data_IF_997502320768
#
_entry.id   IF_997502320768
#
_cell.length_a   1.000
_cell.length_b   1.000
_cell.length_c   1.000
_cell.angle_alpha   90.00
_cell.angle_beta   90.00
_cell.angle_gamma   90.00
#
_symmetry.space_group_name_H-M   'P 1'
#
loop_
_entity.id
_entity.type
_entity.pdbx_description
1 polymer ?
#
# COMPACT_ATOMS: atom_id res chain seq x y z
N UNK A 1 -1.80 23.32 10.25
CA UNK A 1 -2.26 22.43 10.51
C UNK A 1 -3.59 23.17 11.19
N UNK A 2 -4.72 22.59 10.71
CA UNK A 2 -5.84 22.81 11.89
C UNK A 2 -6.72 21.58 11.98
N UNK A 3 -7.49 21.38 12.90
CA UNK A 3 -8.07 19.92 13.67
C UNK A 3 -9.80 20.69 14.61
N UNK A 4 -10.39 19.50 14.11
CA UNK A 4 -12.00 19.82 14.74
C UNK A 4 -11.40 19.76 16.56
N UNK A 5 -12.68 19.52 17.33
CA UNK A 5 -12.73 19.04 18.23
C UNK A 5 -12.86 18.05 18.42
N UNK A 6 -12.34 16.70 17.93
CA UNK A 6 -12.70 15.86 17.74
C UNK A 6 -11.29 15.23 17.78
N UNK A 7 -10.18 16.28 17.60
CA UNK A 7 -9.26 15.80 16.86
C UNK A 7 -8.31 15.48 15.63
N UNK A 8 -9.59 15.18 14.64
CA UNK A 8 -9.30 14.86 13.04
C UNK A 8 -8.63 16.35 12.59
N UNK A 9 -8.19 15.95 11.62
CA UNK A 9 -7.14 17.25 10.52
C UNK A 9 -8.64 17.59 9.94
N UNK A 10 -8.32 18.92 9.84
CA UNK A 10 -9.57 19.48 8.83
C UNK A 10 -9.19 20.65 7.24
N UNK A 11 -7.54 21.05 8.02
CA UNK A 11 -6.62 21.63 6.98
C UNK A 11 -5.31 21.47 7.10
N UNK A 12 -4.57 21.29 5.93
CA UNK A 12 -3.03 21.30 5.77
C UNK A 12 -2.56 21.78 4.52
N UNK A 13 -1.85 22.82 5.20
CA UNK A 13 -1.09 23.65 4.12
C UNK A 13 -2.13 24.45 3.61
N UNK A 14 -3.38 25.00 4.18
CA UNK A 14 -4.30 25.67 3.17
C UNK A 14 -5.36 24.41 2.03
N UNK A 15 -5.35 23.26 2.30
CA UNK A 15 -6.04 22.61 2.09
C UNK A 15 -7.12 21.80 2.65
N UNK A 16 -8.51 21.98 2.42
CA UNK A 16 -9.39 21.46 3.50
C UNK A 16 -9.45 19.79 3.50
N UNK A 17 -10.14 19.13 4.25
CA UNK A 17 -9.85 18.23 4.57
C UNK A 17 -11.37 17.86 5.37
N UNK A 18 -12.09 17.24 4.56
CA UNK A 18 -13.58 16.62 5.33
C UNK A 18 -13.27 15.01 5.36
N UNK A 19 -14.29 14.72 5.97
CA UNK A 19 -14.94 13.44 6.52
C UNK A 19 -16.66 13.04 5.90
N UNK A 20 -16.56 11.93 6.29
CA UNK A 20 -18.22 10.98 6.51
C UNK A 20 -18.67 11.37 7.39
N UNK A 21 -19.58 11.05 7.87
CA UNK A 21 -20.24 10.40 9.16
C UNK A 21 -19.30 9.17 10.03
N UNK A 22 -18.72 8.84 9.39
CA UNK A 22 -18.45 7.14 10.37
C UNK A 22 -16.61 7.38 10.47
N UNK A 23 -15.99 8.63 10.01
CA UNK A 23 -15.08 9.33 10.36
C UNK A 23 -13.79 8.87 9.38
N UNK A 24 -14.28 8.34 8.41
CA UNK A 24 -13.10 7.64 7.25
C UNK A 24 -13.07 9.58 6.54
N UNK A 25 -11.66 9.63 5.90
CA UNK A 25 -11.51 10.95 5.27
C UNK A 25 -12.00 10.93 3.87
N UNK A 26 -12.78 11.94 3.30
CA UNK A 26 -13.74 12.21 1.94
C UNK A 26 -12.56 12.96 1.06
N UNK A 27 -11.80 13.79 1.75
CA UNK A 27 -10.94 14.52 0.96
C UNK A 27 -9.39 14.63 1.76
N UNK A 28 -9.03 14.42 1.00
CA UNK A 28 -7.40 14.28 1.67
C UNK A 28 -6.16 14.40 0.92
N UNK A 29 -5.11 14.90 1.45
CA UNK A 29 -3.96 15.62 0.54
C UNK A 29 -2.94 14.24 -0.09
N UNK A 30 -3.38 13.89 -1.35
CA UNK A 30 -2.08 12.69 -1.33
C UNK A 30 -1.07 13.16 -2.47
N UNK A 31 -0.08 12.74 -1.77
CA UNK A 31 1.52 13.44 -3.15
C UNK A 31 1.13 15.26 -3.10
N UNK A 32 1.30 15.48 -1.86
CA UNK A 32 0.89 17.29 -2.31
C UNK A 32 -0.58 17.64 -2.55
N UNK A 33 -1.02 17.11 -3.43
CA UNK A 33 -2.89 17.56 -3.56
C UNK A 33 -3.85 16.89 -3.49
N UNK A 34 -5.10 17.63 -3.28
CA UNK A 34 -5.96 17.72 -2.44
C UNK A 34 -6.60 16.27 -3.90
N UNK A 35 -6.52 15.21 -3.17
CA UNK A 35 -7.35 13.59 -3.43
C UNK A 35 -8.98 13.81 -3.29
N UNK A 36 -10.36 12.94 -4.08
CA UNK A 36 -11.12 12.21 -3.08
C UNK A 36 -10.66 11.04 -2.85
N UNK A 37 -11.31 10.62 -1.28
CA UNK A 37 -10.50 9.47 -1.10
C UNK A 37 -11.53 8.45 -1.11
N UNK A 38 -12.16 6.99 -1.69
CA UNK A 38 -13.11 6.34 -1.42
C UNK A 38 -12.78 4.84 -0.74
N UNK A 39 -14.08 4.48 0.08
CA UNK A 39 -14.00 3.19 0.86
C UNK A 39 -15.23 2.58 0.35
N UNK A 40 -14.82 1.04 0.63
CA UNK A 40 -15.89 0.18 0.79
C UNK A 40 -16.50 0.34 1.96
N UNK A 41 -18.16 -0.80 1.82
CA UNK A 41 -18.92 -0.73 2.75
C UNK A 41 -18.13 -1.35 4.34
N UNK A 42 -16.79 -1.66 4.05
CA UNK A 42 -16.46 -2.10 5.57
C UNK A 42 -15.26 -1.02 6.14
N UNK A 43 -15.43 0.24 5.40
CA UNK A 43 -14.14 1.21 5.60
C UNK A 43 -13.04 1.34 5.28
N UNK A 44 -12.95 0.42 4.16
CA UNK A 44 -11.28 0.17 3.55
C UNK A 44 -11.73 0.99 2.50
N UNK A 45 -10.22 1.45 2.27
CA UNK A 45 -10.02 2.67 1.58
C UNK A 45 -9.35 1.75 0.20
N UNK A 46 -10.28 2.06 -0.77
CA UNK A 46 -10.39 1.56 -2.11
C UNK A 46 -9.65 2.58 -3.43
N UNK A 47 -9.93 3.56 -3.23
CA UNK A 47 -9.06 4.74 -3.77
C UNK A 47 -8.57 5.68 -3.18
N UNK A 48 -7.37 6.16 -3.54
CA UNK A 48 -6.99 7.92 -3.91
C UNK A 48 -5.66 8.02 -4.57
N UNK A 49 -6.26 9.18 -5.10
CA UNK A 49 -4.90 9.92 -5.62
C UNK A 49 -4.43 9.04 -6.87
N UNK A 50 -5.41 8.51 -7.80
CA UNK A 50 -5.40 7.71 -8.70
C UNK A 50 -4.47 6.52 -8.58
N UNK A 51 -4.62 5.82 -7.30
CA UNK A 51 -4.25 4.22 -7.23
C UNK A 51 -5.66 3.83 -6.30
N UNK A 52 -5.56 2.58 -6.82
CA UNK A 52 -6.92 1.86 -6.01
C UNK A 52 -6.63 0.81 -5.58
N UNK A 53 -7.69 0.17 -4.77
CA UNK A 53 -6.82 -0.88 -3.91
C UNK A 53 -7.94 -2.16 -3.76
N UNK A 54 -7.40 -3.59 -3.77
CA UNK A 54 -8.40 -5.07 -3.63
C UNK A 54 -7.76 -5.27 -2.57
N UNK A 55 -8.76 -5.80 -1.75
CA UNK A 55 -9.24 -6.45 -0.45
C UNK A 55 -9.62 -7.80 -0.91
N UNK A 56 -8.90 -8.58 0.34
CA UNK A 56 -9.81 -9.94 0.15
C UNK A 56 -11.18 -10.25 1.20
N UNK A 57 -11.53 -11.50 1.37
CA UNK A 57 -12.90 -11.60 2.27
C UNK A 57 -12.65 -11.53 3.83
N UNK A 58 -11.23 -11.60 3.70
CA UNK A 58 -10.23 -11.67 5.49
C UNK A 58 -9.52 -10.00 5.13
N UNK A 59 -9.99 -8.97 4.82
CA UNK A 59 -9.94 -7.80 5.42
C UNK A 59 -8.49 -7.64 4.74
N UNK A 60 -7.71 -8.59 4.43
CA UNK A 60 -5.90 -8.35 3.75
C UNK A 60 -6.30 -7.61 2.43
N UNK A 61 -5.00 -6.66 2.01
CA UNK A 61 -4.89 -5.84 0.85
C UNK A 61 -4.07 -6.99 -0.11
N UNK A 62 -4.70 -7.77 -1.14
CA UNK A 62 -4.37 -8.30 -2.21
C UNK A 62 -3.65 -7.98 -3.48
N UNK A 63 -3.99 -6.06 -3.77
CA UNK A 63 -3.62 -5.62 -5.10
C UNK A 63 -3.67 -4.11 -4.70
N UNK A 64 -2.57 -3.57 -5.37
CA UNK A 64 -2.30 -2.02 -5.46
C UNK A 64 -2.50 -1.65 -7.04
N UNK A 65 -3.53 -0.76 -7.99
CA UNK A 65 -3.06 -0.46 -9.11
C UNK A 65 -2.80 0.70 -9.46
N UNK A 66 -2.14 1.22 -10.15
CA UNK A 66 -1.83 2.76 -10.53
C UNK A 66 -2.45 2.51 -11.80
N UNK A 67 -2.00 3.78 -12.68
CA UNK A 67 -2.11 3.96 -14.13
C UNK A 67 -0.76 3.34 -14.45
N UNK A 68 -0.15 3.05 -13.93
CA UNK A 68 1.58 2.11 -14.86
C UNK A 68 1.57 0.99 -14.27
N UNK A 69 0.82 0.82 -13.19
CA UNK A 69 1.58 -1.09 -12.78
C UNK A 69 0.27 -1.36 -11.78
N UNK A 70 0.10 -2.65 -12.03
CA UNK A 70 -0.43 -3.27 -10.78
C UNK A 70 0.32 -4.31 -10.17
N UNK A 71 0.46 -4.55 -8.83
CA UNK A 71 0.96 -4.79 -7.63
C UNK A 71 -0.08 -5.99 -7.24
N UNK A 72 0.60 -7.33 -7.04
CA UNK A 72 -0.60 -8.24 -6.10
C UNK A 72 0.93 -8.73 -5.16
N UNK A 73 -0.32 -9.16 -4.19
CA UNK A 73 0.53 -9.72 -2.93
C UNK A 73 0.42 -11.03 -2.30
N UNK A 74 0.96 -11.50 -1.83
CA UNK A 74 1.61 -12.81 -0.80
C UNK A 74 1.31 -11.87 0.37
N UNK A 75 0.55 -12.22 1.27
CA UNK A 75 0.81 -12.04 2.82
C UNK A 75 0.28 -12.50 3.64
N UNK A 76 1.57 -13.27 4.70
CA UNK A 76 1.13 -13.83 5.73
C UNK A 76 1.07 -13.72 6.87
N UNK A 77 -0.02 -12.84 6.87
CA UNK A 77 -1.38 -12.94 8.42
C UNK A 77 -1.64 -13.71 9.60
N UNK A 78 -0.67 -15.00 9.76
CA UNK A 78 -0.22 -15.55 11.06
C UNK A 78 -0.30 -14.92 12.04
N UNK A 79 0.78 -14.16 12.19
CA UNK A 79 1.46 -13.51 13.10
C UNK A 79 1.14 -12.35 13.73
N UNK A 80 1.31 -11.80 15.09
CA UNK A 80 0.75 -10.56 15.03
C UNK A 80 0.93 -8.91 14.53
N UNK A 81 1.85 -9.41 13.21
CA UNK A 81 1.68 -8.34 12.54
C UNK A 81 2.00 -9.14 11.46
N UNK A 82 1.17 -8.54 10.31
CA UNK A 82 1.07 -9.04 8.78
C UNK A 82 2.16 -8.59 8.04
N UNK A 83 2.88 -9.58 7.08
CA UNK A 83 4.03 -9.80 6.42
C UNK A 83 3.75 -10.05 4.58
N UNK A 84 4.63 -9.20 3.85
CA UNK A 84 4.32 -9.52 2.51
C UNK A 84 5.57 -10.73 2.63
N UNK A 85 4.67 -11.93 2.03
CA UNK A 85 6.28 -12.58 1.53
C UNK A 85 6.30 -12.75 -0.02
N UNK A 86 5.53 -11.87 -0.80
CA UNK A 86 5.82 -11.77 -2.16
C UNK A 86 5.56 -10.84 -2.85
N UNK A 87 5.47 -10.35 -3.88
CA UNK A 87 4.69 -9.17 -4.61
C UNK A 87 5.13 -9.56 -6.17
N UNK A 88 4.27 -9.47 -6.91
CA UNK A 88 4.36 -9.37 -8.48
C UNK A 88 3.92 -7.62 -9.21
N UNK A 89 5.06 -7.79 -9.45
CA UNK A 89 4.79 -6.12 -9.76
C UNK A 89 4.89 -6.36 -11.36
N UNK A 90 3.43 -5.89 -11.67
CA UNK A 90 3.33 -5.95 -13.47
C UNK A 90 3.75 -4.79 -13.93
N UNK A 91 3.87 -4.58 -14.98
CA UNK A 91 4.35 -2.87 -15.83
C UNK A 91 3.26 -3.04 -16.98
N UNK A 92 2.03 -2.01 -16.99
CA UNK A 92 1.02 -1.76 -17.88
C UNK A 92 1.06 -1.81 -19.32
N UNK A 93 2.15 -0.80 -19.17
CA UNK A 93 3.24 -0.27 -20.50
C UNK A 93 3.30 -1.88 -21.66
N UNK A 94 4.17 -2.45 -21.21
CA UNK A 94 5.39 -3.37 -21.28
C UNK A 94 4.16 -5.00 -21.01
N UNK A 95 3.58 -5.05 -20.01
CA UNK A 95 3.08 -6.47 -19.70
C UNK A 95 4.49 -7.46 -18.89
N UNK A 96 5.17 -6.73 -18.46
CA UNK A 96 6.90 -7.36 -17.96
C UNK A 96 5.92 -7.48 -16.45
N UNK A 97 6.56 -8.70 -15.67
CA UNK A 97 6.46 -8.37 -14.72
C UNK A 97 7.46 -9.04 -13.69
N UNK A 98 7.66 -8.06 -12.44
CA UNK A 98 8.49 -8.70 -11.75
C UNK A 98 8.68 -9.31 -10.87
N UNK A 99 8.93 -10.66 -9.86
CA UNK A 99 8.68 -10.98 -8.89
C UNK A 99 9.62 -11.07 -7.73
N UNK A 100 8.72 -10.55 -6.48
CA UNK A 100 10.16 -10.26 -5.04
C UNK A 100 9.09 -11.39 -4.20
N UNK A 101 10.60 -11.78 -3.69
CA UNK A 101 10.11 -12.58 -2.58
C UNK A 101 11.01 -11.68 -1.31
N UNK A 102 9.93 -11.84 0.00
CA UNK A 102 10.97 -11.11 1.07
C UNK A 102 11.00 -12.67 2.43
N UNK A 103 12.39 -12.67 2.73
CA UNK A 103 12.77 -13.56 3.46
C UNK A 103 12.82 -12.74 5.34
N UNK A 104 12.01 -13.30 6.22
CA UNK A 104 12.04 -12.73 7.59
C UNK A 104 12.56 -13.53 8.11
N UNK A 105 12.80 -12.88 9.19
CA UNK A 105 13.49 -13.94 10.57
C UNK A 105 12.15 -12.84 11.71
N UNK A 106 13.29 -12.43 12.87
CA UNK A 106 12.61 -11.24 13.74
C UNK A 106 12.06 -9.53 12.69
N UNK A 107 13.02 -9.89 11.58
CA UNK A 107 12.84 -8.79 11.04
C UNK A 107 12.90 -8.72 9.15
N UNK A 108 12.65 -8.44 8.58
CA UNK A 108 13.24 -8.70 7.18
C UNK A 108 14.28 -8.50 7.11
N UNK A 109 15.01 -9.97 6.27
CA UNK A 109 16.39 -10.41 6.47
C UNK A 109 16.90 -10.37 4.91
N UNK A 110 16.46 -10.15 3.92
CA UNK A 110 16.38 -10.49 2.56
C UNK A 110 15.36 -10.20 1.24
N UNK A 111 15.96 -9.48 0.40
CA UNK A 111 14.70 -9.58 -0.94
C UNK A 111 15.76 -10.13 -2.13
N UNK A 112 14.62 -10.75 -2.91
CA UNK A 112 15.22 -11.25 -3.96
C UNK A 112 14.17 -10.66 -5.06
N UNK A 113 15.01 -10.13 -6.18
CA UNK A 113 14.13 -10.10 -7.65
C UNK A 113 14.33 -10.73 -9.01
N UNK A 114 12.99 -11.09 -9.45
CA UNK A 114 13.55 -11.89 -10.49
C UNK A 114 12.52 -11.38 -11.38
N UNK A 115 12.92 -10.59 -12.81
CA UNK A 115 11.97 -10.08 -14.08
C UNK A 115 12.03 -11.49 -14.42
N UNK A 116 10.62 -11.20 -15.16
CA UNK A 116 10.34 -12.75 -15.63
C UNK A 116 10.85 -13.23 -17.39
N UNK A 117 11.53 -12.46 -17.75
CA UNK A 117 12.81 -12.90 -18.51
C UNK A 117 13.28 -13.85 -17.77
N UNK A 118 13.90 -14.00 -16.48
CA UNK A 118 14.76 -14.90 -16.04
C UNK A 118 16.49 -14.53 -16.38
N UNK A 119 16.27 -13.59 -16.57
CA UNK A 119 17.50 -13.34 -17.06
C UNK A 119 18.43 -12.35 -16.27
N UNK A 120 17.86 -11.57 -15.73
CA UNK A 120 17.66 -10.57 -14.72
C UNK A 120 18.04 -10.81 -13.14
N UNK A 121 18.61 -10.49 -12.26
CA UNK A 121 18.35 -11.04 -10.84
C UNK A 121 19.12 -9.88 -9.79
N UNK A 122 18.48 -9.80 -8.62
CA UNK A 122 18.54 -8.58 -7.78
C UNK A 122 18.74 -9.97 -6.22
N UNK A 123 19.66 -9.61 -5.20
CA UNK A 123 19.82 -10.22 -4.11
C UNK A 123 20.62 -9.42 -3.22
N UNK A 124 18.64 -8.81 -2.43
CA UNK A 124 19.23 -7.77 -1.25
C UNK A 124 19.63 -8.51 0.26
N UNK A 125 20.77 -7.86 1.37
CA UNK A 125 20.15 -8.32 2.42
C UNK A 125 20.03 -7.01 3.73
N UNK A 126 19.41 -7.19 4.48
CA UNK A 126 19.00 -5.73 5.19
C UNK A 126 19.19 -6.87 6.77
N UNK A 127 19.60 -5.28 7.30
CA UNK A 127 19.96 -5.40 8.80
C UNK A 127 18.79 -4.53 9.69
N UNK A 128 17.84 -5.29 10.11
CA UNK A 128 16.68 -5.02 11.19
C UNK A 128 16.87 -4.22 12.44
N UNK A 129 16.48 -3.19 12.71
CA UNK A 129 16.34 -2.48 13.84
C UNK A 129 15.57 -2.99 14.79
N UNK A 130 15.23 -1.81 15.98
CA UNK A 130 13.98 -2.50 17.15
C UNK A 130 12.83 -2.54 16.24
N UNK A 131 12.77 -1.50 15.29
CA UNK A 131 11.39 -0.67 15.02
C UNK A 131 10.79 -1.88 14.15
N UNK A 132 11.71 -2.71 13.33
CA UNK A 132 11.67 -3.87 11.81
C UNK A 132 12.65 -2.67 11.27
#
# INVERSE_FOLDING_TARGET
MEYDEANRLICYNGKEITYDADGNMLQGVVNGEISTLKYDCRNRLTEAGGTTYKYNAENTRISTETAEKTIEYVTDVSGTLSRILAEYVTDKASGQTTYTIYVYGQGLVSQEDIIDDKTSYNYYTYHYNHLG
#
